data_IF_295775349105
#
_entry.id   IF_295775349105
#
_cell.length_a   1.000
_cell.length_b   1.000
_cell.length_c   1.000
_cell.angle_alpha   90.00
_cell.angle_beta   90.00
_cell.angle_gamma   90.00
#
_symmetry.space_group_name_H-M   'P 1'
#
loop_
_entity.id
_entity.type
_entity.pdbx_description
1 polymer ?
#
# COMPACT_ATOMS: atom_id res chain seq x y z
N UNK A 1 -6.42 8.38 3.85
CA UNK A 1 -5.85 6.99 2.88
C UNK A 1 -6.10 7.01 1.47
N UNK A 2 -6.87 7.68 1.12
CA UNK A 2 -7.69 6.67 -0.12
C UNK A 2 -6.73 7.73 -1.11
N UNK A 3 -6.65 9.55 -0.92
CA UNK A 3 -6.33 10.12 -2.05
C UNK A 3 -4.39 9.98 -2.25
N UNK A 4 -3.97 9.95 -1.01
CA UNK A 4 -2.57 9.39 -1.63
C UNK A 4 -2.20 8.73 -2.43
N UNK A 5 -3.08 7.54 -1.73
CA UNK A 5 -2.28 5.90 -2.42
C UNK A 5 -3.36 5.61 -4.32
N UNK A 6 -4.00 6.67 -4.10
CA UNK A 6 -4.67 6.96 -5.51
C UNK A 6 -4.13 7.50 -6.70
N UNK A 7 -3.60 8.69 -5.79
CA UNK A 7 -2.47 9.86 -6.51
C UNK A 7 -1.34 8.49 -7.22
N UNK A 8 -0.69 7.77 -5.99
CA UNK A 8 0.22 7.29 -6.22
C UNK A 8 -0.14 5.89 -7.27
N UNK A 9 -1.35 5.47 -7.37
CA UNK A 9 -1.24 4.60 -8.34
C UNK A 9 -1.74 4.98 -9.34
N UNK A 10 -1.82 6.42 -9.55
CA UNK A 10 -2.50 7.32 -10.88
C UNK A 10 -1.20 7.99 -11.54
N UNK A 11 0.24 8.05 -10.93
CA UNK A 11 1.45 8.15 -11.52
C UNK A 11 1.88 7.05 -12.16
N UNK A 12 1.79 6.73 -13.60
CA UNK A 12 2.61 5.98 -14.71
C UNK A 12 4.10 6.09 -13.79
N UNK A 13 4.10 4.83 -13.40
CA UNK A 13 5.52 4.36 -12.80
C UNK A 13 6.25 3.91 -13.51
N UNK A 14 7.24 4.14 -14.09
CA UNK A 14 8.00 3.64 -15.20
C UNK A 14 9.02 2.57 -14.60
N UNK A 15 8.90 1.63 -13.14
CA UNK A 15 9.76 0.42 -12.66
C UNK A 15 8.49 0.16 -12.47
N UNK A 16 8.37 -1.53 -12.37
CA UNK A 16 7.35 -2.35 -12.05
C UNK A 16 8.10 -3.43 -11.07
N UNK A 17 7.63 -3.89 -9.93
CA UNK A 17 7.99 -5.07 -9.47
C UNK A 17 7.82 -5.89 -10.53
N UNK A 18 8.85 -7.27 -10.01
CA UNK A 18 8.95 -8.66 -10.30
C UNK A 18 8.83 -9.66 -8.98
N UNK A 19 8.10 -10.45 -9.48
CA UNK A 19 7.84 -11.23 -8.65
C UNK A 19 8.32 -12.94 -9.08
N UNK A 20 9.30 -13.59 -8.35
CA UNK A 20 10.07 -15.34 -8.47
C UNK A 20 9.60 -15.89 -7.59
N UNK A 21 9.23 -16.99 -8.24
CA UNK A 21 9.03 -18.60 -6.88
C UNK A 21 10.13 -18.70 -6.02
N UNK A 22 11.71 -18.26 -6.57
CA UNK A 22 12.63 -18.56 -5.64
C UNK A 22 12.91 -17.63 -4.74
N UNK A 23 12.71 -18.08 -3.83
CA UNK A 23 13.65 -17.47 -2.46
C UNK A 23 14.75 -17.05 -2.47
N UNK A 24 15.30 -15.56 -2.26
CA UNK A 24 16.77 -15.63 -2.15
C UNK A 24 17.48 -15.90 -1.06
N UNK A 25 17.67 -17.25 -0.73
CA UNK A 25 18.25 -18.10 0.00
C UNK A 25 19.60 -19.01 -0.58
N UNK A 26 20.20 -18.52 0.29
CA UNK A 26 22.01 -19.04 -0.25
C UNK A 26 21.95 -20.43 0.37
N UNK A 27 22.54 -21.00 -0.38
CA UNK A 27 22.70 -23.15 -0.26
C UNK A 27 22.80 -23.21 1.05
N UNK A 28 23.26 -22.27 2.62
CA UNK A 28 23.26 -22.58 3.42
C UNK A 28 22.22 -22.72 4.08
N UNK A 29 20.90 -22.25 3.41
CA UNK A 29 19.89 -21.82 4.32
C UNK A 29 18.54 -22.49 3.92
N UNK A 30 18.83 -24.05 3.21
CA UNK A 30 17.57 -24.73 2.05
C UNK A 30 17.06 -25.24 3.36
N UNK A 31 17.31 -25.81 4.82
CA UNK A 31 16.51 -26.02 5.97
C UNK A 31 15.65 -25.39 6.62
N UNK A 32 16.50 -23.96 7.09
CA UNK A 32 15.46 -23.03 7.56
C UNK A 32 14.31 -22.51 6.25
N UNK A 33 14.60 -22.45 4.43
CA UNK A 33 13.47 -22.08 3.82
C UNK A 33 12.34 -22.85 3.76
N UNK A 34 12.64 -24.19 4.38
CA UNK A 34 11.17 -24.84 4.69
C UNK A 34 10.48 -25.29 5.83
N UNK A 35 11.40 -24.49 6.59
CA UNK A 35 11.25 -24.15 8.02
C UNK A 35 9.83 -22.91 8.35
N UNK A 36 10.03 -22.12 6.76
CA UNK A 36 9.67 -20.71 7.13
C UNK A 36 8.79 -20.44 6.44
N UNK A 37 8.17 -21.60 5.54
CA UNK A 37 7.04 -21.69 4.35
C UNK A 37 6.88 -20.43 3.76
N UNK A 38 8.20 -20.53 2.59
CA UNK A 38 8.57 -18.82 1.88
C UNK A 38 7.13 -19.12 0.72
N UNK A 39 7.04 -18.29 0.01
CA UNK A 39 5.85 -18.54 -0.77
C UNK A 39 6.33 -17.59 -2.23
N UNK A 40 7.41 -16.34 -2.13
CA UNK A 40 7.44 -16.11 -3.07
C UNK A 40 8.39 -15.01 -2.94
N UNK A 41 9.15 -14.71 -4.04
CA UNK A 41 10.39 -12.91 -3.52
C UNK A 41 9.88 -11.86 -4.63
N UNK A 42 9.48 -10.58 -4.09
CA UNK A 42 8.99 -9.56 -4.48
C UNK A 42 10.50 -9.13 -5.08
N UNK A 43 10.90 -8.84 -6.13
CA UNK A 43 11.76 -7.36 -6.49
C UNK A 43 11.18 -6.25 -6.54
N UNK A 44 11.67 -5.32 -5.55
CA UNK A 44 11.72 -3.51 -5.46
C UNK A 44 12.81 -3.06 -6.08
N UNK A 45 12.77 -2.23 -7.37
CA UNK A 45 13.60 -1.27 -7.72
C UNK A 45 13.42 -0.15 -6.24
N UNK A 46 15.33 -0.10 -6.21
CA UNK A 46 15.64 0.91 -5.59
C UNK A 46 14.90 2.58 -5.79
N UNK A 47 14.64 2.71 -6.64
CA UNK A 47 13.92 4.18 -7.01
C UNK A 47 12.17 3.89 -6.12
N UNK A 48 11.79 2.68 -6.04
CA UNK A 48 10.34 2.68 -5.53
C UNK A 48 10.98 2.95 -3.70
N UNK A 49 11.95 1.99 -3.06
CA UNK A 49 11.83 2.24 -1.62
C UNK A 49 12.55 3.75 -1.41
N UNK A 50 13.11 4.47 -2.12
CA UNK A 50 13.72 6.08 -2.33
C UNK A 50 12.42 6.94 -1.82
N UNK A 51 11.40 6.43 -2.94
CA UNK A 51 10.17 7.57 -3.20
C UNK A 51 9.37 7.13 -1.82
N UNK A 52 8.79 6.00 -1.31
CA UNK A 52 7.99 5.31 -0.58
C UNK A 52 8.75 6.21 0.99
N UNK A 53 9.94 6.45 1.12
CA UNK A 53 10.54 7.16 2.22
C UNK A 53 10.53 8.43 2.61
N UNK A 54 10.55 9.00 1.47
CA UNK A 54 9.89 10.64 1.10
C UNK A 54 9.12 10.56 0.88
N UNK A 55 7.58 9.78 0.62
CA UNK A 55 6.51 9.75 1.07
C UNK A 55 6.07 9.64 2.68
N UNK A 56 6.43 8.92 3.31
CA UNK A 56 6.42 8.25 4.74
C UNK A 56 7.10 9.41 5.29
N UNK A 57 8.05 10.50 5.17
CA UNK A 57 8.78 10.75 6.19
C UNK A 57 8.11 12.67 5.99
N UNK A 58 7.11 12.71 4.73
CA UNK A 58 6.27 13.68 4.48
C UNK A 58 5.22 14.10 5.73
N UNK A 59 4.96 12.97 5.53
CA UNK A 59 3.59 12.68 6.51
C UNK A 59 3.90 12.34 8.22
N UNK A 60 4.77 12.64 8.89
CA UNK A 60 5.41 11.88 9.61
C UNK A 60 4.03 12.62 10.78
N UNK A 61 3.14 13.12 11.17
CA UNK A 61 1.94 13.82 11.62
C UNK A 61 0.86 12.29 11.78
N UNK A 62 1.35 11.58 10.69
CA UNK A 62 -0.32 10.97 10.86
C UNK A 62 0.06 9.45 10.02
N UNK A 63 0.04 8.49 11.43
CA UNK A 63 -0.02 7.40 11.40
C UNK A 63 -0.50 6.12 10.25
N UNK A 64 -1.17 7.11 9.27
CA UNK A 64 -2.19 6.34 8.43
C UNK A 64 -1.93 5.55 7.52
N UNK A 65 -0.53 5.46 6.88
CA UNK A 65 0.13 4.73 5.65
C UNK A 65 1.57 3.91 6.18
N UNK A 66 1.34 2.98 6.15
CA UNK A 66 2.74 2.22 6.44
C UNK A 66 3.82 1.27 4.75
N UNK A 67 4.69 0.74 5.26
CA UNK A 67 5.19 0.57 3.57
C UNK A 67 4.63 -0.27 2.96
N UNK A 68 3.97 -1.59 4.26
CA UNK A 68 3.05 -2.48 3.72
C UNK A 68 1.79 -2.60 2.92
N UNK A 69 0.93 -1.14 3.28
CA UNK A 69 0.48 0.04 2.58
C UNK A 69 0.64 0.07 1.30
N UNK A 70 2.30 0.73 0.92
CA UNK A 70 2.52 1.04 -0.46
C UNK A 70 2.88 0.18 -1.41
N UNK A 71 3.18 -1.30 -0.26
CA UNK A 71 3.48 -2.45 -1.51
C UNK A 71 2.75 -2.92 -2.29
N UNK A 72 1.64 -3.13 -1.21
CA UNK A 72 0.27 -3.68 -1.76
C UNK A 72 -0.49 -2.53 -2.63
N UNK A 73 -0.13 -1.37 -2.67
CA UNK A 73 -1.06 -0.47 -3.65
C UNK A 73 0.07 -0.71 -5.13
N UNK A 74 1.27 -0.93 -4.58
CA UNK A 74 2.58 -1.14 -6.23
C UNK A 74 2.10 -2.57 -6.62
N UNK A 75 1.83 -3.90 -6.75
CA UNK A 75 1.61 -4.99 -6.93
C UNK A 75 0.60 -4.76 -8.10
N UNK A 76 0.85 -4.88 -8.89
CA UNK A 76 0.06 -4.97 -10.13
C UNK A 76 -0.74 -6.13 -10.09
N UNK A 77 -2.22 -6.06 -10.51
CA UNK A 77 -3.18 -6.85 -10.39
C UNK A 77 -3.17 -7.68 -9.67
N UNK A 78 -2.82 -7.03 -8.37
CA UNK A 78 -3.73 -7.50 -6.77
C UNK A 78 -3.05 -9.28 -6.82
N UNK A 79 -1.87 -9.68 -7.46
CA UNK A 79 -1.66 -10.88 -7.00
C UNK A 79 -1.29 -11.66 -5.80
N UNK A 80 -0.82 -10.72 -4.60
CA UNK A 80 -1.27 -10.86 -3.27
C UNK A 80 -1.63 -9.61 -2.83
N UNK A 81 -1.81 -9.67 -1.73
CA UNK A 81 -2.07 -9.02 -0.34
C UNK A 81 -1.50 -9.24 0.75
N UNK A 82 -0.30 -8.36 1.57
CA UNK A 82 -0.32 -8.70 3.13
C UNK A 82 -0.67 -8.06 3.66
N UNK A 83 -1.07 -8.88 5.11
CA UNK A 83 -1.05 -8.34 6.00
C UNK A 83 -0.43 -7.42 6.39
N UNK A 84 -1.62 -6.25 6.88
CA UNK A 84 -1.64 -4.51 7.32
C UNK A 84 -0.02 -4.53 8.54
N UNK A 85 -0.75 -5.40 9.51
CA UNK A 85 0.17 -5.42 10.29
C UNK A 85 1.12 -6.30 10.50
N UNK A 86 1.51 -6.76 9.20
CA UNK A 86 3.27 -7.37 9.49
C UNK A 86 4.12 -6.49 9.52
N UNK A 87 4.43 -6.80 10.82
CA UNK A 87 6.14 -6.17 11.10
C UNK A 87 7.32 -6.33 10.46
N UNK A 88 7.11 -7.79 10.66
CA UNK A 88 8.51 -8.14 9.42
C UNK A 88 8.94 -7.39 8.30
N UNK A 89 7.68 -7.51 7.63
CA UNK A 89 7.60 -6.51 6.06
C UNK A 89 8.02 -5.23 6.22
N UNK A 90 7.04 -4.75 7.23
CA UNK A 90 7.25 -3.18 7.42
C UNK A 90 8.78 -2.34 7.83
N UNK A 91 9.11 -3.03 9.14
CA UNK A 91 10.06 -2.78 9.30
C UNK A 91 11.78 -3.12 8.25
N UNK A 92 11.13 -4.51 7.31
CA UNK A 92 12.78 -4.85 6.72
C UNK A 92 12.35 -3.65 5.58
N UNK A 93 11.17 -3.23 5.01
CA UNK A 93 11.26 -1.80 3.98
C UNK A 93 11.58 -0.43 4.74
N UNK A 94 11.52 -0.26 5.89
CA UNK A 94 11.51 0.82 6.57
C UNK A 94 12.84 0.76 6.51
N UNK A 95 14.24 0.00 7.00
CA UNK A 95 15.34 -0.35 7.12
C UNK A 95 16.19 0.13 5.43
N UNK A 96 15.59 -1.05 4.88
CA UNK A 96 15.88 -0.44 3.34
C UNK A 96 15.68 0.62 2.47
N UNK A 97 14.55 0.87 3.03
CA UNK A 97 14.27 2.61 2.28
C UNK A 97 15.56 3.41 2.88
N UNK A 98 15.89 3.37 4.02
CA UNK A 98 16.35 4.43 4.80
C UNK A 98 17.86 4.41 4.17
N UNK A 99 18.42 3.28 4.28
CA UNK A 99 19.95 2.43 3.17
C UNK A 99 19.75 3.17 1.91
N UNK A 100 18.86 3.24 1.26
CA UNK A 100 18.40 3.51 -0.54
C UNK A 100 18.74 4.72 0.05
N UNK A 101 18.05 5.36 0.24
CA UNK A 101 17.93 6.81 0.51
C UNK A 101 19.05 7.66 0.89
N UNK A 102 20.45 6.90 1.79
CA UNK A 102 21.23 7.82 1.90
C UNK A 102 22.38 7.23 1.13
N UNK A 103 22.25 6.47 0.26
CA UNK A 103 22.83 6.17 -1.07
C UNK A 103 22.59 7.18 -1.91
N UNK A 104 21.41 7.34 -2.15
CA UNK A 104 21.36 8.51 -3.39
C UNK A 104 21.58 9.52 -2.75
N UNK A 105 21.60 9.79 -1.87
CA UNK A 105 22.23 11.13 -1.28
C UNK A 105 23.30 11.35 -1.34
N UNK A 106 24.55 10.47 -1.02
CA UNK A 106 25.90 10.49 -1.15
C UNK A 106 26.51 10.18 -2.41
N UNK A 107 25.37 9.59 -3.45
CA UNK A 107 25.96 8.95 -5.10
C UNK A 107 25.38 10.11 -5.66
N UNK A 108 26.08 10.83 -6.86
CA UNK A 108 26.07 11.70 -7.60
C UNK A 108 26.75 11.20 -9.38
N UNK A 109 26.16 11.38 -10.48
CA UNK A 109 26.57 11.48 -11.68
C UNK A 109 26.12 10.24 -12.24
N UNK A 110 27.16 8.95 -13.19
CA UNK A 110 26.95 8.26 -13.32
C UNK A 110 26.50 7.43 -12.40
N UNK A 111 27.35 7.03 -11.31
CA UNK A 111 26.70 6.10 -10.32
C UNK A 111 25.72 6.46 -9.59
N UNK A 112 24.96 7.70 -9.69
CA UNK A 112 23.50 7.52 -9.16
C UNK A 112 22.46 6.99 -10.35
N UNK A 113 22.79 7.16 -11.80
CA UNK A 113 21.92 6.48 -12.98
C UNK A 113 21.74 5.03 -12.49
N UNK A 114 23.23 4.54 -11.88
CA UNK A 114 23.84 2.76 -11.72
C UNK A 114 22.69 2.40 -10.34
N UNK A 115 22.66 3.60 -9.43
CA UNK A 115 21.10 2.97 -8.36
C UNK A 115 19.80 2.79 -9.10
N UNK A 116 19.51 3.49 -10.18
CA UNK A 116 18.22 3.25 -10.50
C UNK A 116 17.94 1.98 -11.28
N UNK A 117 19.23 1.06 -11.31
CA UNK A 117 18.86 -0.28 -11.92
C UNK A 117 18.70 -1.14 -10.93
N UNK A 118 19.31 -0.77 -9.78
CA UNK A 118 19.19 -2.00 -8.14
C UNK A 118 18.03 -2.21 -8.09
N UNK A 119 18.15 -3.26 -7.54
CA UNK A 119 16.42 -4.28 -7.11
C UNK A 119 17.00 -4.70 -5.40
N UNK A 120 15.86 -4.11 -4.83
CA UNK A 120 15.93 -5.32 -3.29
C UNK A 120 14.96 -6.63 -3.72
N UNK A 121 15.58 -7.58 -3.42
CA UNK A 121 14.53 -8.68 -3.53
C UNK A 121 13.85 -9.43 -2.20
N UNK A 122 12.68 -8.95 -1.83
CA UNK A 122 12.09 -9.49 -0.26
C UNK A 122 11.35 -10.72 -0.39
N UNK A 123 11.59 -11.48 0.96
CA UNK A 123 11.19 -12.38 0.62
C UNK A 123 9.78 -12.74 1.40
N UNK A 124 8.80 -13.29 0.69
CA UNK A 124 7.39 -13.59 1.52
C UNK A 124 6.90 -14.89 1.87
N UNK A 125 6.17 -14.83 3.50
CA UNK A 125 5.96 -15.92 3.97
C UNK A 125 4.73 -16.51 3.70
N UNK A 126 3.89 -17.55 3.33
CA UNK A 126 2.43 -17.69 4.00
C UNK A 126 1.49 -17.57 4.35
N UNK A 127 2.43 -17.15 6.04
CA UNK A 127 1.52 -16.58 7.14
C UNK A 127 1.06 -14.92 7.14
N UNK A 128 2.13 -14.26 6.17
CA UNK A 128 2.06 -13.02 5.55
C UNK A 128 0.90 -12.67 4.94
N UNK A 129 0.88 -13.29 4.03
CA UNK A 129 -0.03 -12.84 3.22
C UNK A 129 -1.61 -13.14 3.67
N UNK A 130 -2.43 -12.00 2.88
CA UNK A 130 -4.55 -12.22 3.45
C UNK A 130 -5.06 -13.27 2.64
N UNK A 131 -5.91 -13.78 3.75
CA UNK A 131 -6.74 -14.42 2.85
C UNK A 131 -7.52 -14.35 1.78
N UNK A 132 -7.88 -14.96 0.76
CA UNK A 132 -8.93 -14.10 0.03
C UNK A 132 -10.53 -14.69 1.05
N UNK A 133 -10.60 -15.44 1.82
CA UNK A 133 -12.05 -15.29 2.56
C UNK A 133 -11.98 -13.78 3.50
N UNK A 134 -11.24 -13.53 3.59
CA UNK A 134 -10.58 -12.40 4.96
C UNK A 134 -11.13 -11.22 3.88
N UNK A 135 -10.73 -10.96 2.56
CA UNK A 135 -10.45 -10.22 1.86
C UNK A 135 -12.09 -10.22 1.44
N UNK A 136 -13.06 -11.02 1.18
CA UNK A 136 -13.97 -11.15 0.59
C UNK A 136 -15.12 -10.64 1.92
N UNK A 137 -14.61 -10.90 2.88
CA UNK A 137 -15.25 -10.54 4.13
C UNK A 137 -15.45 -9.18 4.43
N UNK A 138 -14.25 -8.74 4.02
CA UNK A 138 -13.89 -6.86 4.56
C UNK A 138 -14.76 -6.36 3.01
N UNK A 139 -13.88 -6.72 1.97
CA UNK A 139 -15.27 -6.00 0.91
C UNK A 139 -16.72 -6.26 1.52
N UNK A 140 -17.26 -7.47 1.61
CA UNK A 140 -18.96 -7.54 1.93
C UNK A 140 -19.43 -6.39 2.59
N UNK A 141 -18.30 -5.97 3.46
CA UNK A 141 -18.76 -5.40 4.90
C UNK A 141 -18.96 -3.97 4.41
N UNK A 142 -17.54 -3.49 3.97
CA UNK A 142 -17.55 -2.30 3.20
C UNK A 142 -18.71 -1.98 1.85
N UNK A 143 -19.13 -2.69 1.40
CA UNK A 143 -19.94 -2.65 0.58
C UNK A 143 -21.92 -2.46 1.54
N UNK A 144 -21.71 -2.86 2.17
CA UNK A 144 -23.34 -2.79 3.60
C UNK A 144 -23.09 -1.19 4.34
N UNK A 145 -21.78 -0.90 4.30
CA UNK A 145 -21.75 0.34 4.71
C UNK A 145 -21.97 1.12 3.92
N UNK A 146 -20.95 1.12 2.74
CA UNK A 146 -21.24 2.27 1.10
C UNK A 146 -22.91 2.56 1.31
N UNK A 147 -23.65 1.10 1.18
CA UNK A 147 -25.10 1.56 0.78
C UNK A 147 -25.83 2.12 2.32
N UNK A 148 -25.74 1.74 3.20
CA UNK A 148 -26.19 2.49 4.42
C UNK A 148 -25.80 4.39 4.26
N UNK A 149 -24.71 4.10 4.00
CA UNK A 149 -24.08 5.61 4.23
C UNK A 149 -25.19 6.12 2.90
N UNK A 150 -25.06 5.51 1.80
CA UNK A 150 -26.16 6.13 1.00
C UNK A 150 -27.32 6.64 1.23
N UNK A 151 -28.07 5.78 1.60
CA UNK A 151 -29.51 5.41 2.23
C UNK A 151 -29.67 7.12 2.96
N UNK A 152 -29.07 7.01 4.23
CA UNK A 152 -28.68 7.93 4.80
C UNK A 152 -28.19 8.96 4.76
N UNK A 153 -27.48 9.37 3.57
CA UNK A 153 -27.70 10.78 2.51
C UNK A 153 -28.47 10.83 1.70
N UNK A 154 -29.70 9.80 1.13
CA UNK A 154 -30.87 10.54 0.72
C UNK A 154 -31.79 10.86 1.78
N UNK A 155 -32.13 10.86 2.47
CA UNK A 155 -32.88 10.47 3.95
C UNK A 155 -32.68 12.19 3.89
N UNK A 156 -31.39 12.67 4.37
CA UNK A 156 -30.84 13.99 4.81
C UNK A 156 -31.14 14.99 3.87
N UNK A 157 -31.08 14.68 2.59
CA UNK A 157 -31.01 15.32 1.33
C UNK A 157 -32.58 15.33 0.97
N UNK A 158 -33.61 14.91 1.78
CA UNK A 158 -35.02 14.94 1.60
C UNK A 158 -35.15 15.96 2.48
N UNK A 159 -34.71 15.30 3.70
CA UNK A 159 -35.61 16.31 4.95
C UNK A 159 -34.65 17.70 5.30
N UNK A 160 -33.88 18.56 4.47
CA UNK A 160 -33.12 19.26 4.27
C UNK A 160 -34.23 20.17 2.71
N UNK A 161 -34.27 18.94 2.11
CA UNK A 161 -35.77 19.95 1.31
C UNK A 161 -36.71 20.28 1.67
N UNK A 162 -37.51 19.61 2.49
CA UNK A 162 -38.50 19.54 3.16
C UNK A 162 -38.50 20.91 4.01
N UNK A 163 -37.39 20.93 4.67
CA UNK A 163 -36.91 21.84 5.39
C UNK A 163 -36.99 23.42 4.93
N UNK A 164 -36.32 23.25 3.96
CA UNK A 164 -36.18 24.63 2.82
C UNK A 164 -37.68 25.02 2.38
N UNK A 165 -38.30 23.80 1.92
CA UNK A 165 -39.42 24.04 1.38
C UNK A 165 -40.69 24.90 2.34
N UNK A 166 -41.01 24.69 3.44
CA UNK A 166 -41.30 24.97 5.12
C UNK A 166 -40.91 26.63 5.22
N UNK A 167 -39.65 26.75 5.10
CA UNK A 167 -39.19 27.77 5.36
C UNK A 167 -39.44 28.93 4.51
N UNK A 168 -39.37 28.23 3.35
CA UNK A 168 -39.80 29.37 2.17
C UNK A 168 -41.34 29.77 2.42
N UNK A 169 -42.20 28.93 2.39
CA UNK A 169 -43.47 29.26 3.01
C UNK A 169 -43.82 30.09 3.77
N UNK A 170 -43.09 30.01 5.00
CA UNK A 170 -43.17 30.99 6.39
C UNK A 170 -42.82 32.28 5.71
N UNK A 171 -42.00 32.68 5.21
CA UNK A 171 -41.40 33.65 4.67
C UNK A 171 -42.27 34.68 3.56
N UNK A 172 -43.26 33.71 3.38
CA UNK A 172 -44.05 34.31 2.24
C UNK A 172 -45.46 35.16 2.81
N UNK A 173 -45.74 34.67 3.93
CA UNK A 173 -47.09 35.82 4.27
C UNK A 173 -46.27 36.75 5.32
#
# INVERSE_FOLDING_TARGET
MADLLKEYKRQEIEWTLKIHSDPPVSYASSQAAEQYDFICSVDIPWPFLKRWNELLKGNASSSEVNYVDLLNATVVDGWFALKRDNKRIDESLRIHSCTVKKTYKNTNGSKRRALDRKVYSLSVRRGELESVESLKTEASKSYKELEELRKMYTDLTNENRTMHEEMKNLKGE
#
